data_IF_636851492880
#
_entry.id   IF_636851492880
#
_cell.length_a   1.000
_cell.length_b   1.000
_cell.length_c   1.000
_cell.angle_alpha   90.00
_cell.angle_beta   90.00
_cell.angle_gamma   90.00
#
_symmetry.space_group_name_H-M   'P 1'
#
loop_
_entity.id
_entity.type
_entity.pdbx_description
1 polymer ?
#
# COMPACT_ATOMS: atom_id res chain seq x y z
N UNK A 1 -2.50 -12.88 -20.28
CA UNK A 1 -3.29 -11.52 -19.26
C UNK A 1 -3.74 -10.26 -19.88
N UNK A 2 -5.01 -10.51 -20.01
CA UNK A 2 -5.65 -9.25 -20.10
C UNK A 2 -5.40 -7.79 -19.75
N UNK A 3 -4.77 -6.91 -20.45
CA UNK A 3 -4.13 -5.32 -20.04
C UNK A 3 -5.34 -5.05 -18.59
N UNK A 4 -4.97 -4.70 -17.38
CA UNK A 4 -5.48 -3.82 -16.47
C UNK A 4 -6.89 -3.29 -17.10
N UNK A 5 -6.74 -2.17 -17.90
CA UNK A 5 -7.62 -1.59 -18.64
C UNK A 5 -8.82 -2.49 -19.53
N UNK A 6 -8.37 -3.12 -19.92
CA UNK A 6 -9.43 -4.10 -20.57
C UNK A 6 -10.09 -4.43 -19.57
N UNK A 7 -10.05 -4.69 -18.66
CA UNK A 7 -10.64 -5.23 -17.37
C UNK A 7 -11.75 -4.06 -16.58
N UNK A 8 -11.33 -3.16 -16.68
CA UNK A 8 -12.20 -2.13 -16.28
C UNK A 8 -13.24 -2.26 -17.11
N UNK A 9 -13.40 -2.11 -18.57
CA UNK A 9 -14.33 -2.20 -19.52
C UNK A 9 -15.68 -3.38 -19.04
N UNK A 10 -15.22 -4.72 -18.46
CA UNK A 10 -15.51 -5.94 -17.95
C UNK A 10 -15.96 -5.56 -16.41
N UNK A 11 -15.39 -5.10 -15.75
CA UNK A 11 -15.40 -4.65 -14.24
C UNK A 11 -16.28 -3.81 -13.50
N UNK A 12 -16.97 -3.29 -13.70
CA UNK A 12 -17.73 -1.73 -13.26
C UNK A 12 -17.75 -0.97 -11.95
N UNK A 13 -17.11 -2.12 -11.15
CA UNK A 13 -16.99 -1.68 -9.82
C UNK A 13 -15.56 -1.10 -9.30
N UNK A 14 -14.62 -1.23 -10.57
CA UNK A 14 -12.80 -1.01 -11.26
C UNK A 14 -13.48 0.41 -11.23
N UNK A 15 -13.03 1.88 -10.55
CA UNK A 15 -13.48 2.73 -10.73
C UNK A 15 -11.94 3.48 -11.38
N UNK A 16 -10.46 3.30 -10.47
CA UNK A 16 -9.33 3.74 -10.60
C UNK A 16 -8.11 2.37 -10.77
N UNK A 17 -7.79 2.39 -12.17
CA UNK A 17 -6.53 0.95 -11.74
C UNK A 17 -5.21 1.61 -12.57
N UNK A 18 -4.28 1.56 -12.24
CA UNK A 18 -2.76 2.19 -12.84
C UNK A 18 -2.96 3.88 -13.30
N UNK A 19 -3.92 4.97 -13.27
CA UNK A 19 -3.96 6.19 -13.58
C UNK A 19 -3.98 7.05 -12.29
N UNK A 20 -4.09 6.70 -11.23
CA UNK A 20 -3.73 7.66 -9.63
C UNK A 20 -2.90 6.93 -8.54
N UNK A 21 -2.83 8.07 -7.36
CA UNK A 21 -2.10 7.21 -6.44
C UNK A 21 -2.15 6.20 -5.94
N UNK A 22 -3.48 5.39 -5.76
CA UNK A 22 -4.18 4.31 -5.57
C UNK A 22 -5.10 3.54 -6.48
N UNK A 23 -5.33 2.34 -6.21
CA UNK A 23 -6.55 1.71 -6.84
C UNK A 23 -7.44 1.94 -5.80
N UNK A 24 -8.72 2.39 -6.40
CA UNK A 24 -9.65 2.43 -6.48
C UNK A 24 -11.14 1.74 -7.04
N UNK A 25 -11.89 0.79 -6.17
CA UNK A 25 -13.03 0.38 -5.80
C UNK A 25 -14.23 0.73 -5.58
N UNK A 26 -15.51 0.38 -6.40
CA UNK A 26 -16.81 0.90 -5.57
C UNK A 26 -17.21 -0.26 -4.39
N UNK A 27 -17.45 0.30 -3.60
CA UNK A 27 -17.87 -0.53 -2.05
C UNK A 27 -19.42 -0.69 -1.69
N UNK A 28 -20.12 0.31 -1.91
CA UNK A 28 -21.29 0.77 -1.88
C UNK A 28 -21.88 2.15 -3.38
N UNK A 29 -23.48 1.91 -2.93
CA UNK A 29 -23.57 3.53 -3.87
C UNK A 29 -22.96 5.07 -3.34
N UNK A 30 -22.49 5.11 -1.79
CA UNK A 30 -22.13 5.94 -1.05
C UNK A 30 -20.32 6.29 -1.18
N UNK A 31 -20.30 4.98 -0.84
CA UNK A 31 -18.83 4.89 -0.76
C UNK A 31 -17.61 4.10 -1.69
N UNK A 32 -16.56 4.52 -1.94
CA UNK A 32 -15.79 4.12 -2.75
C UNK A 32 -14.19 3.62 -1.61
N UNK A 33 -13.21 2.46 -2.11
CA UNK A 33 -12.20 2.12 -1.02
C UNK A 33 -11.13 2.18 -1.57
N UNK A 34 -10.10 3.04 -1.61
CA UNK A 34 -8.78 2.96 -2.04
C UNK A 34 -7.94 1.91 -1.24
N UNK A 35 -6.91 1.45 -1.99
CA UNK A 35 -5.90 0.43 -1.68
C UNK A 35 -4.66 0.86 -2.04
N UNK A 36 -3.56 1.13 -1.79
CA UNK A 36 -2.32 1.11 -1.39
C UNK A 36 -1.64 0.02 -0.98
N UNK A 37 -0.47 -0.46 -1.70
CA UNK A 37 0.67 -0.60 -0.84
C UNK A 37 1.88 -0.20 -1.42
N UNK A 38 3.40 -0.34 -0.88
CA UNK A 38 3.84 0.02 -0.74
C UNK A 38 5.29 -0.77 0.11
N UNK A 39 6.74 -0.61 -0.43
CA UNK A 39 7.53 -1.32 -0.07
C UNK A 39 8.52 -0.19 0.49
N UNK A 40 9.60 -0.21 1.74
CA UNK A 40 10.52 0.76 2.13
C UNK A 40 11.76 -0.18 2.34
N UNK A 41 11.84 -1.63 1.82
CA UNK A 41 12.80 -2.37 2.30
C UNK A 41 14.48 -1.75 2.01
N UNK A 42 14.76 -1.29 1.51
CA UNK A 42 16.73 -0.80 1.32
C UNK A 42 16.73 0.45 2.49
N UNK A 43 15.99 1.31 2.49
CA UNK A 43 15.90 2.36 3.78
C UNK A 43 15.48 1.62 5.17
N UNK A 44 14.42 0.51 4.88
CA UNK A 44 14.50 -0.04 6.68
C UNK A 44 15.31 -0.89 6.93
N UNK A 45 16.17 -1.57 5.98
CA UNK A 45 17.56 -2.14 6.13
C UNK A 45 18.86 -1.72 6.79
N UNK A 46 18.73 -0.09 6.50
CA UNK A 46 19.39 0.85 7.12
C UNK A 46 18.88 1.15 8.43
N UNK A 47 18.69 1.88 8.49
CA UNK A 47 17.52 2.41 9.30
C UNK A 47 16.02 1.97 9.88
N UNK A 48 15.72 1.06 10.57
CA UNK A 48 14.83 0.43 11.09
C UNK A 48 13.46 1.60 10.80
N UNK A 49 13.54 2.22 11.96
CA UNK A 49 12.41 3.01 12.44
C UNK A 49 12.35 4.03 11.42
N UNK A 50 13.53 4.82 10.83
CA UNK A 50 12.94 6.15 9.75
C UNK A 50 12.63 5.30 8.82
N UNK A 51 12.90 3.96 8.10
CA UNK A 51 12.53 3.47 7.37
C UNK A 51 10.95 3.14 6.94
N UNK A 52 10.64 2.10 8.12
CA UNK A 52 9.61 2.17 8.39
C UNK A 52 8.17 3.22 8.90
N UNK A 53 9.10 4.20 8.86
CA UNK A 53 8.37 5.60 9.36
C UNK A 53 7.84 5.77 8.04
N UNK A 54 8.85 6.24 6.96
CA UNK A 54 8.76 6.51 6.23
C UNK A 54 7.95 6.09 5.05
N UNK A 55 7.79 4.78 5.08
CA UNK A 55 6.73 3.97 4.42
C UNK A 55 5.70 3.99 4.55
N UNK A 56 5.19 4.09 5.72
CA UNK A 56 4.06 4.30 6.33
C UNK A 56 3.43 5.70 6.26
N UNK A 57 4.15 6.52 6.35
CA UNK A 57 3.74 7.94 5.81
C UNK A 57 3.58 8.11 3.93
N UNK A 58 4.25 7.47 3.25
CA UNK A 58 4.12 7.60 1.99
C UNK A 58 2.96 6.57 1.55
N UNK A 59 2.59 5.88 1.57
CA UNK A 59 1.13 4.90 1.73
C UNK A 59 0.40 5.71 2.28
N UNK A 60 0.25 6.52 2.98
CA UNK A 60 -0.83 7.59 3.95
C UNK A 60 -1.16 8.32 3.12
N UNK A 61 0.02 9.14 2.67
CA UNK A 61 0.26 10.56 1.32
C UNK A 61 -0.60 9.79 -0.04
N UNK A 62 -0.24 8.67 -0.43
CA UNK A 62 -0.68 8.07 -1.85
C UNK A 62 -2.76 8.16 -1.68
N UNK A 63 -3.11 7.39 -0.44
CA UNK A 63 -4.36 7.62 -0.24
C UNK A 63 -5.05 8.93 0.34
N UNK A 64 -4.48 9.83 0.48
CA UNK A 64 -5.27 11.20 0.93
C UNK A 64 -5.05 12.07 -0.15
N UNK A 65 -3.86 11.86 -1.09
CA UNK A 65 -3.74 12.20 -3.03
C UNK A 65 -4.59 11.58 -4.01
N UNK A 66 -5.42 10.58 -3.53
CA UNK A 66 -5.83 10.04 -4.52
C UNK A 66 -7.54 10.58 -5.15
N UNK A 67 -7.72 11.03 -5.99
CA UNK A 67 -8.88 11.66 -6.72
C UNK A 67 -8.90 13.06 -5.73
N UNK A 68 -9.59 13.55 -5.48
CA UNK A 68 -9.74 15.10 -4.87
C UNK A 68 -9.29 14.57 -3.20
N UNK A 69 -9.31 13.49 -2.91
CA UNK A 69 -8.81 13.53 -1.72
C UNK A 69 -9.38 12.18 -0.98
N UNK A 70 -8.67 11.42 -0.41
CA UNK A 70 -9.46 10.26 0.31
C UNK A 70 -9.29 10.13 1.90
N UNK A 71 -10.13 9.69 2.31
CA UNK A 71 -9.99 9.46 4.31
C UNK A 71 -9.09 8.01 4.75
N UNK A 72 -7.59 8.12 5.27
CA UNK A 72 -7.11 7.03 5.54
C UNK A 72 -7.58 6.02 6.91
N UNK A 73 -8.00 4.90 6.54
CA UNK A 73 -8.96 4.04 8.14
C UNK A 73 -8.26 3.20 8.38
N UNK A 74 -7.24 2.52 7.70
CA UNK A 74 -6.65 1.33 8.62
C UNK A 74 -5.61 0.99 7.71
N UNK A 75 -4.06 0.61 8.28
CA UNK A 75 -2.67 0.40 7.54
C UNK A 75 -2.67 -1.29 8.29
N UNK A 76 -1.80 -2.14 7.34
CA UNK A 76 -1.42 -2.85 7.51
C UNK A 76 -0.12 -3.59 7.37
N UNK A 77 0.53 -3.97 7.98
CA UNK A 77 2.14 -3.48 8.14
C UNK A 77 3.13 -5.08 7.71
N UNK A 78 3.76 -5.57 6.88
CA UNK A 78 4.51 -6.78 6.71
C UNK A 78 5.69 -6.55 6.81
N UNK A 79 6.37 -7.45 7.92
CA UNK A 79 7.63 -7.52 7.81
C UNK A 79 8.22 -8.73 7.70
N UNK A 80 9.50 -9.30 6.75
CA UNK A 80 10.02 -9.84 6.36
C UNK A 80 11.66 -10.15 7.30
N UNK A 81 11.79 -10.68 8.54
CA UNK A 81 13.29 -10.65 8.97
C UNK A 81 14.00 -11.94 8.70
N UNK A 82 15.28 -11.94 9.07
CA UNK A 82 16.04 -13.18 9.37
C UNK A 82 15.60 -13.76 10.89
N UNK A 83 16.46 -14.63 11.38
CA UNK A 83 16.34 -15.35 12.40
C UNK A 83 16.03 -14.36 13.74
N UNK A 84 15.31 -14.53 14.20
CA UNK A 84 15.60 -13.50 15.98
C UNK A 84 16.43 -13.95 16.55
N UNK A 85 17.30 -15.00 16.49
CA UNK A 85 18.47 -15.46 17.37
C UNK A 85 20.13 -15.33 16.34
N UNK A 86 19.99 -14.92 15.36
CA UNK A 86 21.15 -14.49 14.23
C UNK A 86 21.74 -14.03 14.82
N UNK A 87 22.82 -14.39 15.55
CA UNK A 87 23.89 -13.49 16.26
C UNK A 87 24.31 -14.10 17.88
N UNK A 88 23.17 -14.19 17.96
CA UNK A 88 23.18 -14.88 19.48
C UNK A 88 24.53 -15.34 19.60
N UNK A 89 25.79 -15.77 20.26
CA UNK A 89 26.57 -16.87 21.25
C UNK A 89 25.44 -17.70 21.73
N UNK A 90 26.21 -18.97 21.93
CA UNK A 90 25.33 -19.58 22.94
C UNK A 90 25.86 -19.59 23.96
N UNK A 91 24.76 -19.51 25.29
CA UNK A 91 25.23 -19.25 26.40
C UNK A 91 25.86 -20.72 27.48
#
# INVERSE_FOLDING_TARGET
MKPTLEMKDEVDWLLSVFHDNSGVIAWDDEWSMCMKAETHNSPSALDPYGGAMTGIVGVNRDILGTGLGARPIANTDVFCFGPPGLGRRPS
#
